data_IF_971754888630
#
_entry.id   IF_971754888630
#
_cell.length_a   1.000
_cell.length_b   1.000
_cell.length_c   1.000
_cell.angle_alpha   90.00
_cell.angle_beta   90.00
_cell.angle_gamma   90.00
#
_symmetry.space_group_name_H-M   'P 1'
#
loop_
_entity.id
_entity.type
_entity.pdbx_description
1 polymer ?
#
# COMPACT_ATOMS: atom_id res chain seq x y z
N UNK A 1 -33.26 -12.47 -16.39
CA UNK A 1 -31.98 -12.54 -17.02
C UNK A 1 -31.57 -11.11 -17.47
N UNK A 2 -32.45 -10.38 -19.22
CA UNK A 2 -32.27 -9.56 -19.50
C UNK A 2 -31.76 -8.36 -18.46
N UNK A 3 -32.57 -8.12 -17.35
CA UNK A 3 -32.08 -6.71 -16.11
C UNK A 3 -30.40 -7.22 -16.13
N UNK A 4 -30.15 -8.02 -15.34
CA UNK A 4 -28.63 -8.47 -15.11
C UNK A 4 -27.86 -8.09 -16.26
N UNK A 5 -27.91 -8.77 -17.46
CA UNK A 5 -26.90 -8.39 -18.66
C UNK A 5 -26.75 -6.79 -18.86
N UNK A 6 -28.29 -5.93 -18.84
CA UNK A 6 -28.34 -4.72 -19.10
C UNK A 6 -27.56 -3.83 -18.32
N UNK A 7 -27.44 -4.60 -16.17
CA UNK A 7 -26.65 -3.61 -15.82
C UNK A 7 -25.06 -3.59 -15.74
N UNK A 8 -24.82 -4.71 -16.08
CA UNK A 8 -23.38 -5.08 -16.47
C UNK A 8 -22.49 -4.11 -17.05
N UNK A 9 -23.79 -4.43 -18.35
CA UNK A 9 -23.01 -3.38 -19.32
C UNK A 9 -23.11 -1.87 -19.53
N UNK A 10 -24.14 -1.33 -18.37
CA UNK A 10 -24.33 -0.01 -18.11
C UNK A 10 -23.09 0.22 -17.45
N UNK A 11 -22.91 -0.56 -16.26
CA UNK A 11 -21.52 -0.78 -15.31
C UNK A 11 -20.22 -0.77 -16.04
N UNK A 12 -20.02 -1.13 -17.29
CA UNK A 12 -18.84 -1.70 -17.90
C UNK A 12 -18.71 -0.05 -18.60
N UNK A 13 -19.92 0.62 -18.98
CA UNK A 13 -19.84 1.69 -19.57
C UNK A 13 -19.05 3.24 -18.61
N UNK A 14 -19.92 3.06 -17.48
CA UNK A 14 -19.37 4.02 -16.44
C UNK A 14 -17.83 3.96 -15.91
N UNK A 15 -17.80 2.43 -15.96
CA UNK A 15 -16.02 2.05 -15.38
C UNK A 15 -15.35 2.54 -16.57
N UNK A 16 -15.66 2.99 -17.88
CA UNK A 16 -14.94 3.50 -18.97
C UNK A 16 -14.61 5.15 -18.69
N UNK A 17 -15.65 5.60 -18.35
CA UNK A 17 -15.36 7.21 -17.94
C UNK A 17 -14.61 7.37 -16.57
N UNK A 18 -14.25 6.29 -15.96
CA UNK A 18 -13.42 6.74 -14.73
C UNK A 18 -11.71 6.83 -15.46
N UNK A 19 -11.42 7.77 -14.85
CA UNK A 19 -9.83 8.24 -15.34
C UNK A 19 -9.00 7.29 -13.90
N UNK A 20 -8.96 5.96 -14.50
CA UNK A 20 -7.77 4.89 -14.28
C UNK A 20 -6.64 5.35 -14.37
N UNK A 21 -5.46 5.72 -13.50
CA UNK A 21 -3.72 5.96 -13.39
C UNK A 21 -3.59 4.93 -14.79
N UNK A 22 -2.73 5.42 -15.48
CA UNK A 22 -1.94 4.89 -16.07
C UNK A 22 -0.96 3.40 -15.59
N UNK A 23 -0.47 2.83 -16.49
CA UNK A 23 0.52 1.37 -15.58
C UNK A 23 1.79 2.09 -14.70
N UNK A 24 2.25 3.29 -15.35
CA UNK A 24 3.47 3.80 -15.21
C UNK A 24 3.20 4.45 -13.62
N UNK A 25 2.51 5.58 -13.77
CA UNK A 25 1.92 5.86 -12.48
C UNK A 25 1.85 5.06 -11.28
N UNK A 26 0.85 3.91 -11.31
CA UNK A 26 0.52 3.01 -10.52
C UNK A 26 2.32 2.28 -10.07
N UNK A 27 2.94 2.01 -11.00
CA UNK A 27 4.48 1.41 -10.47
C UNK A 27 5.00 2.44 -9.84
N UNK A 28 5.06 3.50 -10.32
CA UNK A 28 6.05 4.99 -9.61
C UNK A 28 5.27 4.37 -8.44
N UNK A 29 4.26 4.87 -8.19
CA UNK A 29 3.45 5.37 -6.56
C UNK A 29 3.62 4.66 -5.87
N UNK A 30 3.77 3.08 -6.17
CA UNK A 30 3.40 1.93 -5.47
C UNK A 30 5.46 1.49 -5.30
N UNK A 31 6.54 2.37 -5.89
CA UNK A 31 7.89 2.16 -5.58
C UNK A 31 8.01 2.59 -4.52
N UNK A 32 7.43 4.71 -4.51
CA UNK A 32 7.93 4.93 -3.32
C UNK A 32 7.28 4.99 -1.84
N UNK A 33 5.98 4.04 -2.39
CA UNK A 33 5.70 3.63 -1.03
C UNK A 33 6.91 2.29 -0.53
N UNK A 34 7.07 1.37 -0.92
CA UNK A 34 7.82 0.41 -0.94
C UNK A 34 9.30 0.68 -0.37
N UNK A 35 9.75 1.89 -0.66
CA UNK A 35 11.35 2.64 0.03
C UNK A 35 10.39 3.49 1.24
N UNK A 36 9.52 4.04 1.56
CA UNK A 36 8.78 4.42 2.23
C UNK A 36 9.02 3.75 3.47
N UNK A 37 8.36 2.61 3.34
CA UNK A 37 8.03 1.68 4.36
C UNK A 37 9.19 0.83 4.17
N UNK A 38 10.12 0.46 3.62
CA UNK A 38 11.27 -0.41 4.09
C UNK A 38 12.31 0.77 5.04
N UNK A 39 12.29 2.20 4.62
CA UNK A 39 13.09 2.88 5.77
C UNK A 39 12.18 3.46 6.75
N UNK A 40 10.92 3.17 6.95
CA UNK A 40 10.15 3.21 8.06
C UNK A 40 10.40 1.94 9.33
N UNK A 41 10.10 0.63 8.35
CA UNK A 41 10.38 -0.42 8.93
C UNK A 41 11.71 -0.64 9.40
N UNK A 42 13.24 -0.38 9.09
CA UNK A 42 14.39 -0.41 9.12
C UNK A 42 14.34 0.56 10.22
N UNK A 43 14.37 1.80 10.70
CA UNK A 43 14.39 2.50 11.79
C UNK A 43 13.41 2.40 12.32
N UNK A 44 12.55 1.57 12.77
CA UNK A 44 11.50 1.05 13.67
C UNK A 44 12.20 0.14 14.56
N UNK A 45 12.70 -1.29 13.62
CA UNK A 45 13.39 -2.10 14.20
C UNK A 45 14.72 -1.56 14.64
N UNK A 46 15.38 -0.75 14.72
CA UNK A 46 16.70 0.23 14.94
C UNK A 46 16.39 0.12 16.50
N UNK A 47 14.99 0.86 16.54
CA UNK A 47 14.77 1.18 17.52
C UNK A 47 14.75 0.59 19.02
N UNK A 48 13.83 -0.68 18.16
CA UNK A 48 13.50 -1.64 19.18
C UNK A 48 14.88 -2.26 19.34
N UNK A 49 15.71 -2.86 18.90
CA UNK A 49 16.60 -3.13 19.31
C UNK A 49 17.58 -2.39 20.21
N UNK A 50 17.36 -1.13 19.98
CA UNK A 50 18.13 0.04 21.30
C UNK A 50 17.11 -0.33 22.14
N UNK A 51 15.97 -0.37 22.57
CA UNK A 51 15.27 -0.66 23.55
C UNK A 51 15.98 -2.00 24.71
N UNK A 52 15.84 -2.95 23.35
CA UNK A 52 15.79 -4.30 23.90
C UNK A 52 17.32 -4.43 24.77
N UNK A 53 17.98 -3.54 24.14
CA UNK A 53 19.28 -3.70 25.17
C UNK A 53 19.55 -2.73 26.40
N UNK A 54 19.03 -1.72 26.25
CA UNK A 54 18.80 -0.91 26.96
C UNK A 54 18.06 -1.78 28.43
N UNK A 55 16.90 -2.09 28.17
CA UNK A 55 16.04 -2.87 29.30
C UNK A 55 17.25 -4.21 29.33
N UNK A 56 18.16 -4.78 28.97
CA UNK A 56 18.44 -6.13 29.20
C UNK A 56 19.57 -5.06 29.99
N UNK A 57 20.11 -3.91 29.85
CA UNK A 57 21.02 -3.81 30.60
C UNK A 57 20.24 -3.27 32.36
N UNK A 58 18.85 -2.63 32.13
CA UNK A 58 18.54 -1.99 33.43
C UNK A 58 17.75 -3.56 34.37
N UNK A 59 17.90 -4.86 33.76
CA UNK A 59 16.78 -5.63 34.30
C UNK A 59 18.21 -6.44 35.44
N UNK A 60 18.89 -6.60 34.62
CA UNK A 60 20.31 -7.04 35.22
C UNK A 60 20.66 -6.33 36.10
#
# INVERSE_FOLDING_TARGET
MVKIKNFILNVKAEMLKVSWPSKDELLNSTSVIIVATLLLGTFVGLIDLLYTFMMGIIIR
#
